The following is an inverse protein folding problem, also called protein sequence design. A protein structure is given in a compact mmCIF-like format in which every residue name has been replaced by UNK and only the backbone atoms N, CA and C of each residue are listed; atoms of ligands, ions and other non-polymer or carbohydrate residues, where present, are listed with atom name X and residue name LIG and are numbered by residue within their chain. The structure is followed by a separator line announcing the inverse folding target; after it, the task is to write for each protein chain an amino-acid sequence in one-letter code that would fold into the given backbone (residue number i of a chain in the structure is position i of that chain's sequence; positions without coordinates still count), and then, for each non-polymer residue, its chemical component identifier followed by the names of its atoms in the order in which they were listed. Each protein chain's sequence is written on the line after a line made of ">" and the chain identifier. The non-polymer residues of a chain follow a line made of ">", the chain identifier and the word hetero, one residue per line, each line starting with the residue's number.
data_IF_846488463915
#
_entry.id   IF_846488463915
#
_cell.length_a   1.000
_cell.length_b   1.000
_cell.length_c   1.000
_cell.angle_alpha   90.00
_cell.angle_beta   90.00
_cell.angle_gamma   90.00
#
_symmetry.space_group_name_H-M   'P 1'
#
loop_
_entity.id
_entity.type
_entity.pdbx_description
1 polymer ?
#
# COMPACT_ATOMS: atom_id res chain seq x y z
N UNK A 1 -29.80 -3.92 1.41
CA UNK A 1 -28.74 -3.31 0.20
C UNK A 1 -27.68 -3.36 1.15
N UNK A 2 -26.50 -4.18 1.22
CA UNK A 2 -25.52 -3.89 1.97
C UNK A 2 -25.08 -2.57 1.44
N UNK A 3 -23.97 -1.81 2.09
CA UNK A 3 -24.30 -0.70 1.76
C UNK A 3 -22.63 -0.63 1.33
N UNK A 4 -22.34 0.48 0.17
CA UNK A 4 -20.72 0.03 -0.73
C UNK A 4 -19.67 0.48 0.49
N UNK A 5 -18.69 -0.91 0.07
CA UNK A 5 -17.52 0.06 1.06
C UNK A 5 -16.97 1.56 0.69
N UNK A 6 -16.25 1.94 1.83
CA UNK A 6 -15.76 3.49 1.15
C UNK A 6 -14.14 3.24 1.44
N UNK A 7 -13.34 3.72 0.32
CA UNK A 7 -11.70 3.69 0.54
C UNK A 7 -11.46 5.15 1.46
N UNK A 8 -10.64 5.04 1.91
CA UNK A 8 -9.82 6.24 2.88
C UNK A 8 -8.52 5.70 2.72
N UNK A 9 -8.01 6.67 2.45
CA UNK A 9 -6.21 6.73 1.87
C UNK A 9 -5.52 8.10 2.70
N UNK A 10 -4.19 7.84 3.29
CA UNK A 10 -3.64 8.63 3.97
C UNK A 10 -2.17 9.44 3.16
N UNK A 11 -2.13 10.39 2.91
CA UNK A 11 -1.21 11.11 2.27
C UNK A 11 -0.24 11.71 3.57
N UNK A 12 1.04 11.17 4.28
CA UNK A 12 1.59 12.10 4.61
C UNK A 12 2.80 12.71 4.12
N UNK A 13 3.53 13.92 4.55
CA UNK A 13 4.23 14.91 3.88
C UNK A 13 6.20 14.04 4.07
N UNK A 14 6.46 13.91 2.80
CA UNK A 14 8.09 13.82 3.02
C UNK A 14 8.47 15.12 2.40
N UNK A 15 9.32 16.09 2.97
CA UNK A 15 9.23 17.08 2.86
C UNK A 15 11.54 17.42 3.54
N UNK A 16 12.29 18.43 2.74
CA UNK A 16 13.40 18.28 3.14
C UNK A 16 14.17 18.20 1.99
N UNK A 17 14.14 17.02 1.17
CA UNK A 17 14.98 16.96 0.02
C UNK A 17 14.57 16.71 -1.21
N UNK A 18 15.25 17.25 -2.59
CA UNK A 18 14.90 16.92 -3.68
C UNK A 18 14.09 15.06 -3.80
N UNK A 19 14.81 14.33 -3.16
CA UNK A 19 14.96 12.96 -3.09
C UNK A 19 13.81 12.47 -2.58
N UNK A 20 13.13 13.17 -1.65
CA UNK A 20 11.65 13.14 -0.60
C UNK A 20 10.37 13.94 -1.02
N UNK A 21 10.85 14.78 -1.87
CA UNK A 21 9.94 15.51 -1.97
C UNK A 21 9.56 14.63 -4.28
N UNK A 22 10.71 14.15 -4.66
CA UNK A 22 10.11 13.13 -5.96
C UNK A 22 9.31 11.84 -5.29
N UNK A 23 10.31 11.48 -4.28
CA UNK A 23 9.10 9.97 -3.45
C UNK A 23 7.91 10.63 -3.04
N UNK A 24 7.13 11.59 -2.39
CA UNK A 24 6.22 12.56 -1.99
C UNK A 24 5.13 12.47 -3.31
N UNK A 25 5.60 13.07 -4.50
CA UNK A 25 4.78 13.29 -5.50
C UNK A 25 4.68 12.03 -6.21
N UNK A 26 5.57 10.61 -6.39
CA UNK A 26 5.32 9.71 -6.72
C UNK A 26 4.26 8.90 -6.17
N UNK A 27 4.17 9.01 -4.53
CA UNK A 27 3.10 8.46 -3.85
C UNK A 27 2.14 8.92 -3.50
N UNK A 28 1.79 10.34 -3.79
CA UNK A 28 0.47 11.16 -4.17
C UNK A 28 0.32 11.01 -5.49
N UNK A 29 0.58 10.38 -6.92
CA UNK A 29 0.61 10.03 -7.82
C UNK A 29 -0.02 8.70 -7.72
N UNK A 30 0.78 8.12 -7.31
CA UNK A 30 0.08 6.33 -7.04
C UNK A 30 -1.02 6.23 -6.49
N UNK A 31 -1.10 7.21 -5.18
CA UNK A 31 -2.43 6.67 -4.11
C UNK A 31 -4.23 7.74 -4.57
N UNK A 32 -3.57 8.80 -5.65
CA UNK A 32 -4.52 8.97 -7.19
C UNK A 32 -4.88 7.92 -7.71
N UNK A 33 -4.13 7.12 -8.62
CA UNK A 33 -4.70 6.06 -9.53
C UNK A 33 -4.77 4.88 -9.04
N UNK A 34 -4.41 4.63 -7.33
CA UNK A 34 -5.39 3.58 -7.04
C UNK A 34 -6.54 3.77 -6.68
N UNK A 35 -7.26 4.87 -5.98
CA UNK A 35 -8.37 5.64 -5.52
C UNK A 35 -9.13 6.24 -7.39
N UNK A 36 -8.75 6.39 -8.19
CA UNK A 36 -9.37 6.70 -9.26
C UNK A 36 -10.02 5.07 -9.84
N UNK A 37 -8.75 4.21 -10.17
CA UNK A 37 -9.01 2.24 -10.30
C UNK A 37 -9.98 1.90 -9.55
N UNK A 38 -9.89 1.98 -8.65
CA UNK A 38 -10.55 1.29 -7.20
C UNK A 38 -12.33 1.90 -7.45
N UNK A 39 -12.79 3.25 -7.64
CA UNK A 39 -13.85 3.64 -7.77
C UNK A 39 -14.43 3.50 -9.41
N UNK A 40 -13.77 3.39 -10.45
CA UNK A 40 -13.78 2.91 -11.76
C UNK A 40 -14.74 1.85 -11.58
N UNK A 41 -14.90 0.90 -10.65
CA UNK A 41 -15.18 -0.25 -10.55
C UNK A 41 -16.45 -0.54 -10.46
N UNK A 42 -17.38 0.91 -9.79
CA UNK A 42 -18.48 0.74 -8.97
C UNK A 42 -17.97 0.22 -7.98
N UNK A 43 -17.47 -0.99 -7.47
CA UNK A 43 -17.43 -1.60 -6.48
C UNK A 43 -17.68 -0.92 -4.81
N UNK A 44 -16.66 0.74 -5.03
CA UNK A 44 -16.77 1.30 -3.93
C UNK A 44 -17.55 2.67 -4.21
N UNK A 45 -18.32 3.00 -3.05
CA UNK A 45 -19.17 4.46 -2.89
C UNK A 45 -18.44 5.60 -3.00
N UNK A 46 -17.11 5.88 -2.71
CA UNK A 46 -16.26 6.55 -2.83
C UNK A 46 -15.21 6.73 -2.03
N UNK A 47 -14.43 7.48 -2.45
CA UNK A 47 -12.83 7.78 -1.36
C UNK A 47 -13.01 8.96 -0.40
N UNK A 48 -12.04 8.93 0.39
CA UNK A 48 -11.85 9.89 1.19
C UNK A 48 -9.91 10.12 1.29
N UNK A 49 -9.48 11.15 1.01
CA UNK A 49 -8.40 11.32 0.58
C UNK A 49 -7.99 12.43 2.02
N UNK A 50 -6.72 11.53 2.71
CA UNK A 50 -6.37 12.63 3.42
C UNK A 50 -5.30 12.98 3.49
N UNK A 51 -4.88 14.10 3.29
CA UNK A 51 -3.60 15.18 2.99
C UNK A 51 -3.13 16.26 4.34
N UNK A 52 -2.21 16.25 4.28
CA UNK A 52 -1.66 17.57 4.93
C UNK A 52 -1.75 19.01 4.14
N UNK A 53 -1.73 19.16 3.16
CA UNK A 53 -2.08 19.91 2.23
C UNK A 53 -3.12 19.39 1.01
N UNK A 54 -3.54 20.75 0.87
CA UNK A 54 -4.59 20.12 -0.88
C UNK A 54 -3.76 20.73 -1.96
N UNK A 55 -2.51 21.07 -1.81
CA UNK A 55 -1.53 21.58 -2.64
C UNK A 55 -1.40 20.16 -3.88
N UNK A 56 -1.59 20.17 -4.86
CA UNK A 56 -1.56 19.13 -6.35
C UNK A 56 -2.82 18.11 -6.45
N UNK A 57 -4.05 18.57 -5.66
CA UNK A 57 -5.23 17.48 -5.20
C UNK A 57 -6.68 18.42 -6.00
N UNK A 58 -6.32 19.50 -6.93
CA UNK A 58 -7.48 20.46 -7.44
C UNK A 58 -8.15 19.45 -7.97
N UNK A 59 -7.71 18.35 -9.19
CA UNK A 59 -8.20 17.90 -10.19
C UNK A 59 -8.77 16.31 -9.66
N UNK A 60 -9.30 16.59 -9.04
CA UNK A 60 -9.28 14.82 -8.46
C UNK A 60 -11.05 14.59 -8.68
N UNK A 61 -11.83 13.24 -8.96
CA UNK A 61 -13.02 13.18 -9.33
C UNK A 61 -14.13 13.77 -8.06
N UNK A 62 -14.89 13.72 -8.15
CA UNK A 62 -16.06 14.44 -7.36
C UNK A 62 -16.35 13.21 -6.08
N UNK A 63 -16.02 12.36 -6.41
CA UNK A 63 -16.30 10.64 -5.61
C UNK A 63 -15.48 10.72 -4.97
N UNK A 64 -13.77 11.53 -4.88
CA UNK A 64 -12.81 12.08 -3.88
C UNK A 64 -12.84 12.74 -2.58
N UNK A 65 -13.57 13.17 -1.94
CA UNK A 65 -13.37 14.09 -0.83
C UNK A 65 -11.64 14.11 0.02
N UNK A 66 -11.60 15.31 0.03
CA UNK A 66 -10.05 15.31 0.16
C UNK A 66 -10.63 15.76 1.69
N UNK A 67 -9.59 15.77 2.85
CA UNK A 67 -9.78 16.24 3.92
C UNK A 67 -8.21 16.37 4.83
N UNK A 68 -8.34 17.65 4.41
CA UNK A 68 -7.04 18.16 5.21
C UNK A 68 -6.93 18.24 6.27
N UNK A 69 -5.65 17.69 7.10
CA UNK A 69 -5.36 17.75 7.87
C UNK A 69 -4.49 18.60 8.97
N UNK A 70 -5.29 19.23 10.14
CA UNK A 70 -5.31 20.47 10.41
C UNK A 70 -4.36 20.65 11.79
N UNK A 71 -4.29 19.76 12.23
CA UNK A 71 -3.53 19.24 13.70
C UNK A 71 -2.50 18.43 13.77
N UNK A 72 -1.89 18.08 15.11
CA UNK A 72 -1.04 16.71 15.60
C UNK A 72 -1.82 15.46 15.25
N UNK A 73 -0.92 14.66 14.30
CA UNK A 73 -1.57 13.74 13.36
C UNK A 73 -1.01 12.36 14.44
N UNK A 74 -2.54 11.50 14.40
CA UNK A 74 -2.11 10.35 15.16
C UNK A 74 -3.33 9.39 14.50
N UNK A 75 -2.64 8.85 14.09
CA UNK A 75 -3.08 7.54 12.98
C UNK A 75 -4.40 7.08 13.22
N UNK A 76 -4.48 6.53 14.17
CA UNK A 76 -6.01 5.50 15.37
C UNK A 76 -6.95 6.92 15.31
N UNK A 77 -6.79 7.92 16.30
CA UNK A 77 -7.52 8.84 16.34
C UNK A 77 -8.37 9.43 14.83
N UNK A 78 -7.10 9.95 14.15
CA UNK A 78 -7.68 10.05 12.60
C UNK A 78 -8.72 8.94 11.94
N UNK A 79 -7.96 8.35 12.15
CA UNK A 79 -8.84 7.38 11.19
C UNK A 79 -10.84 7.35 12.04
N UNK A 80 -10.50 6.91 13.39
CA UNK A 80 -11.86 6.74 14.22
C UNK A 80 -12.91 7.95 13.80
N UNK A 81 -12.16 9.46 13.68
CA UNK A 81 -12.61 10.50 13.54
C UNK A 81 -13.45 10.34 11.93
N UNK A 82 -12.73 10.08 10.78
CA UNK A 82 -13.33 9.71 9.75
C UNK A 82 -14.76 8.95 10.03
N UNK A 83 -14.39 7.47 10.39
CA UNK A 83 -15.41 6.56 10.77
C UNK A 83 -16.71 7.19 11.15
N UNK A 84 -16.36 8.08 12.26
CA UNK A 84 -17.66 8.84 13.24
C UNK A 84 -18.10 9.76 12.44
N UNK A 85 -17.76 10.64 11.54
CA UNK A 85 -18.07 11.37 10.82
C UNK A 85 -18.74 11.82 9.45
N UNK A 86 -18.51 10.13 8.93
CA UNK A 86 -18.40 9.95 7.34
C UNK A 86 -20.01 8.37 7.81
N UNK A 87 -19.67 7.80 8.91
CA UNK A 87 -20.39 6.85 8.91
C UNK A 87 -19.97 5.80 8.26
N UNK A 88 -18.72 5.27 7.98
CA UNK A 88 -18.25 4.28 6.99
C UNK A 88 -18.55 2.95 8.26
N UNK A 89 -19.42 2.48 7.52
CA UNK A 89 -19.64 1.08 7.80
C UNK A 89 -18.66 0.31 7.12
N UNK A 90 -18.15 0.14 6.16
CA UNK A 90 -17.06 -0.70 5.26
C UNK A 90 -15.77 0.10 4.97
N UNK A 91 -14.58 0.65 5.91
CA UNK A 91 -13.62 1.34 5.49
C UNK A 91 -12.39 0.46 4.70
N UNK A 92 -12.12 0.98 3.60
CA UNK A 92 -11.00 0.29 3.00
C UNK A 92 -9.22 1.09 2.85
N UNK A 93 -9.36 1.50 4.67
CA UNK A 93 -8.04 2.11 4.49
C UNK A 93 -6.52 1.29 3.79
N UNK A 94 -5.72 2.52 2.97
CA UNK A 94 -4.30 2.17 2.64
C UNK A 94 -3.68 3.12 2.78
N UNK A 95 -2.75 2.94 3.11
CA UNK A 95 -1.61 4.02 3.36
C UNK A 95 -0.93 4.46 2.03
N UNK A 96 -0.58 5.77 1.80
CA UNK A 96 -0.06 6.86 0.56
C UNK A 96 1.03 6.45 0.36
N UNK A 97 0.90 6.16 -1.21
CA UNK A 97 2.39 4.90 -2.03
C UNK A 97 2.17 3.55 -2.05
N UNK A 98 1.47 3.10 -1.41
CA UNK A 98 1.43 1.99 -0.88
C UNK A 98 0.88 0.77 -2.12
N UNK A 99 0.68 -0.14 -2.28
CA UNK A 99 0.08 -1.18 -3.29
C UNK A 99 -0.24 -0.14 -4.99
N UNK A 100 0.81 0.57 -5.25
CA UNK A 100 0.39 0.83 -6.69
C UNK A 100 0.16 0.42 -7.85
N UNK A 101 0.17 -1.16 -7.95
CA UNK A 101 -0.13 -1.84 -9.06
C UNK A 101 -1.11 -2.98 -8.50
N UNK A 102 -2.03 -2.95 -7.37
CA UNK A 102 -3.07 -3.41 -7.12
C UNK A 102 -4.08 -3.31 -7.83
N UNK A 103 -4.37 -4.41 -9.06
CA UNK A 103 -5.48 -4.49 -9.92
C UNK A 103 -6.94 -3.90 -9.61
N UNK A 104 -7.80 -3.09 -10.64
CA UNK A 104 -9.31 -3.32 -10.51
C UNK A 104 -9.86 -4.55 -9.96
N UNK A 105 -9.41 -5.94 -10.68
CA UNK A 105 -10.13 -6.85 -9.88
C UNK A 105 -9.97 -7.48 -8.22
N UNK A 106 -8.60 -7.22 -8.16
CA UNK A 106 -8.01 -7.03 -6.83
C UNK A 106 -8.76 -6.03 -5.48
N UNK A 107 -9.32 -4.95 -6.04
CA UNK A 107 -9.90 -3.90 -5.17
C UNK A 107 -11.63 -4.81 -5.46
N UNK A 108 -12.11 -5.01 -6.51
CA UNK A 108 -13.40 -5.71 -6.88
C UNK A 108 -13.42 -7.02 -5.68
N UNK A 109 -12.59 -7.58 -5.58
CA UNK A 109 -12.56 -8.86 -5.06
C UNK A 109 -12.36 -8.72 -3.36
N UNK A 110 -11.56 -7.10 -2.96
CA UNK A 110 -11.89 -6.85 -1.45
C UNK A 110 -13.02 -6.20 -1.04
N UNK A 111 -13.84 -5.47 -2.02
CA UNK A 111 -14.93 -4.78 -1.51
C UNK A 111 -16.32 -6.40 -1.81
N UNK A 112 -16.51 -7.37 -2.60
CA UNK A 112 -17.04 -8.66 -2.39
C UNK A 112 -16.68 -9.03 -1.40
N UNK A 113 -15.35 -9.29 -0.49
CA UNK A 113 -15.29 -10.03 0.75
C UNK A 113 -15.74 -9.15 1.70
N UNK A 114 -15.74 -8.17 1.65
CA UNK A 114 -16.48 -6.98 2.68
C UNK A 114 -17.61 -7.13 2.63
N UNK A 115 -18.51 -7.59 1.60
CA UNK A 115 -19.84 -7.32 1.04
C UNK A 115 -20.96 -8.62 1.71
N UNK A 116 -20.03 -9.96 2.14
CA UNK A 116 -20.14 -11.21 2.65
C UNK A 116 -20.94 -11.05 4.15
N UNK A 117 -20.14 -10.12 4.65
CA UNK A 117 -20.68 -10.08 6.01
C UNK A 117 -19.64 -9.14 7.04
N UNK A 118 -20.19 -9.16 8.49
CA UNK A 118 -19.65 -9.00 9.21
C UNK A 118 -18.59 -9.57 10.03
N UNK A 119 -18.00 -8.88 11.02
CA UNK A 119 -16.60 -9.23 11.78
C UNK A 119 -15.35 -9.75 10.77
N UNK A 120 -15.10 -9.18 9.93
CA UNK A 120 -13.83 -9.38 9.40
C UNK A 120 -12.57 -8.48 8.95
N UNK A 121 -11.56 -8.67 9.07
CA UNK A 121 -10.44 -8.09 8.97
C UNK A 121 -9.36 -8.25 7.43
N UNK A 122 -9.50 -7.98 6.33
CA UNK A 122 -8.52 -8.36 5.60
C UNK A 122 -7.72 -7.27 5.49
N UNK A 123 -6.61 -7.70 5.46
CA UNK A 123 -5.12 -6.95 5.02
C UNK A 123 -4.09 -7.51 3.95
N UNK A 124 -3.13 -6.78 3.65
CA UNK A 124 -1.96 -7.60 2.72
C UNK A 124 -0.90 -7.53 3.76
N UNK A 125 -0.48 -7.04 4.84
CA UNK A 125 0.59 -7.87 5.94
C UNK A 125 -0.44 -7.88 7.33
N UNK A 126 -0.43 -8.52 8.01
CA UNK A 126 -0.84 -8.92 9.22
C UNK A 126 -0.50 -7.94 10.45
N UNK A 127 0.98 -7.83 10.76
CA UNK A 127 2.07 -7.26 11.10
C UNK A 127 2.73 -5.96 10.90
N UNK A 128 2.28 -5.62 9.54
CA UNK A 128 2.45 -4.79 9.46
C UNK A 128 2.15 -4.19 7.84
N UNK A 129 0.36 -3.74 8.40
CA UNK A 129 -0.37 -3.34 6.93
C UNK A 129 -0.55 -2.54 6.31
N UNK A 130 -0.05 -2.28 5.38
CA UNK A 130 -0.65 -0.96 4.32
C UNK A 130 -1.93 -0.86 3.84
N UNK A 131 -2.46 -2.23 3.50
CA UNK A 131 -4.16 -1.99 3.17
C UNK A 131 -4.57 -2.50 4.69
N UNK A 132 -5.77 -2.23 5.26
CA UNK A 132 -6.89 -2.68 6.50
C UNK A 132 -8.70 -2.67 5.54
N UNK A 133 -8.95 -3.58 5.11
CA UNK A 133 -10.26 -3.68 4.96
C UNK A 133 -11.30 -4.23 6.27
N UNK A 134 -12.15 -3.75 6.65
CA UNK A 134 -13.05 -4.50 7.98
C UNK A 134 -14.26 -4.10 8.06
N UNK A 135 -15.16 -4.92 8.58
CA UNK A 135 -16.31 -4.41 8.82
C UNK A 135 -17.12 -4.72 10.24
N UNK A 136 -17.96 -4.65 11.27
CA UNK A 136 -18.26 -3.02 10.95
C UNK A 136 -17.11 -2.14 11.55
N UNK A 137 -17.50 -0.97 10.92
CA UNK A 137 -16.56 -0.04 10.63
C UNK A 137 -16.50 0.59 12.49
N UNK A 138 -17.49 0.42 13.17
CA UNK A 138 -17.05 0.54 14.72
C UNK A 138 -16.46 -0.47 15.33
N UNK A 139 -15.72 -1.23 15.03
CA UNK A 139 -14.92 -1.93 15.71
C UNK A 139 -13.39 -1.12 16.07
N UNK A 140 -13.35 -0.54 15.05
CA UNK A 140 -12.34 0.93 15.25
C UNK A 140 -12.34 1.19 16.56
N UNK A 141 -13.90 1.51 17.74
CA UNK A 141 -13.72 1.79 18.85
C UNK A 141 -13.57 0.98 20.18
N UNK A 142 -13.24 -0.45 19.72
CA UNK A 142 -13.07 -1.57 20.59
C UNK A 142 -11.80 -1.63 21.25
N UNK A 143 -10.56 -1.04 19.84
CA UNK A 143 -9.39 -1.07 20.07
C UNK A 143 -8.72 0.15 20.57
N UNK A 144 -7.15 -0.16 20.83
CA UNK A 144 -6.67 0.73 21.60
C UNK A 144 -5.93 1.64 20.54
N UNK A 145 -6.18 3.20 20.14
CA UNK A 145 -5.94 3.70 18.81
C UNK A 145 -4.34 3.78 18.52
N UNK A 146 -3.82 3.09 17.56
CA UNK A 146 -2.53 2.58 17.71
C UNK A 146 -1.89 3.76 16.91
N UNK A 147 -0.92 4.15 17.09
CA UNK A 147 -0.07 5.71 16.38
C UNK A 147 0.35 5.35 14.89
N UNK A 148 0.28 4.29 14.67
CA UNK A 148 1.04 3.82 13.23
C UNK A 148 -0.49 2.93 12.30
N UNK A 149 -0.17 2.76 11.28
CA UNK A 149 -0.82 1.49 10.75
C UNK A 149 -0.40 0.04 11.04
N UNK A 150 0.81 0.09 11.20
CA UNK A 150 1.06 -1.11 10.86
C UNK A 150 0.25 -2.23 11.94
N UNK A 151 -0.10 -1.98 13.09
CA UNK A 151 -0.32 -3.00 14.00
C UNK A 151 -2.00 -2.27 13.95
N UNK A 152 -2.47 -2.17 12.95
CA UNK A 152 -4.13 -2.27 12.79
C UNK A 152 -4.69 -3.24 12.60
N UNK A 153 -4.48 -4.20 11.86
CA UNK A 153 -5.33 -5.41 11.64
C UNK A 153 -5.04 -6.53 12.46
N UNK A 154 -3.97 -6.55 13.03
CA UNK A 154 -3.93 -7.62 13.82
C UNK A 154 -4.41 -6.44 15.48
N UNK A 155 -4.53 -5.80 15.87
CA UNK A 155 -5.28 -5.10 16.89
C UNK A 155 -6.76 -5.09 16.75
N UNK A 156 -7.60 -5.05 14.88
CA UNK A 156 -8.85 -5.24 15.00
C UNK A 156 -8.93 -6.93 15.30
N UNK A 157 -8.08 -7.74 15.12
CA UNK A 157 -8.48 -8.95 15.31
C UNK A 157 -8.12 -9.32 16.60
N UNK A 158 -7.20 -9.22 17.22
CA UNK A 158 -7.36 -9.47 18.86
C UNK A 158 -8.35 -9.00 20.15
N UNK A 159 -8.43 -7.42 19.58
CA UNK A 159 -8.61 -6.80 20.83
C UNK A 159 -10.32 -6.50 20.11
N UNK A 160 -10.58 -6.62 19.15
CA UNK A 160 -12.25 -6.64 18.26
C UNK A 160 -12.70 -7.69 17.95
N UNK A 161 -12.11 -8.42 18.26
CA UNK A 161 -12.61 -10.31 17.60
C UNK A 161 -12.93 -10.23 16.18
N UNK A 162 -12.23 -9.48 15.15
CA UNK A 162 -12.32 -9.40 13.60
C UNK A 162 -11.74 -10.78 13.24
N UNK A 163 -12.28 -11.18 12.61
CA UNK A 163 -11.54 -12.95 11.70
C UNK A 163 -10.67 -12.23 10.85
N UNK A 164 -9.42 -12.53 10.82
CA UNK A 164 -8.51 -11.90 9.36
C UNK A 164 -8.38 -12.91 8.21
N UNK A 165 -8.97 -12.12 7.19
CA UNK A 165 -8.69 -12.36 5.97
C UNK A 165 -7.22 -12.09 5.04
N UNK A 166 -5.79 -12.60 5.09
CA UNK A 166 -4.75 -12.00 4.46
C UNK A 166 -4.96 -12.33 3.02
N UNK A 167 -4.85 -11.04 2.28
CA UNK A 167 -4.91 -11.04 0.48
C UNK A 167 -3.52 -12.31 0.08
N UNK A 168 -3.90 -12.89 -0.69
CA UNK A 168 -2.36 -13.51 -1.65
C UNK A 168 -1.30 -12.79 -1.40
N UNK A 169 -0.05 -13.50 -0.75
CA UNK A 169 1.12 -12.38 -0.88
C UNK A 169 1.19 -12.28 -2.23
N UNK A 170 1.70 -11.23 -3.10
CA UNK A 170 2.32 -11.12 -4.79
C UNK A 170 2.53 -9.69 -5.23
N UNK A 171 3.27 -9.24 -6.24
CA UNK A 171 3.74 -8.17 -6.33
C UNK A 171 2.96 -7.18 -5.63
N UNK A 172 1.41 -7.35 -6.17
CA UNK A 172 0.46 -6.22 -6.54
C UNK A 172 0.06 -5.65 -5.16
N UNK A 173 0.13 -7.22 -3.83
CA UNK A 173 -0.39 -6.79 -2.95
C UNK A 173 0.95 -6.69 -1.88
N UNK A 174 2.34 -6.27 -1.88
CA UNK A 174 3.15 -6.47 -1.35
C UNK A 174 4.23 -5.14 -2.09
N UNK A 175 3.95 -4.55 -2.93
CA UNK A 175 4.79 -3.53 -3.51
C UNK A 175 4.21 -2.12 -2.82
N UNK A 176 5.98 -1.43 -2.57
CA UNK A 176 5.38 0.13 -1.35
C UNK A 176 6.41 1.07 -2.21
N UNK A 177 6.22 2.34 -2.47
CA UNK A 177 6.99 3.36 -2.82
C UNK A 177 7.51 3.93 -1.39
N UNK A 178 8.52 3.66 -1.28
CA UNK A 178 9.53 4.31 0.29
C UNK A 178 10.45 5.02 -0.56
N UNK A 179 11.42 4.67 -1.24
CA UNK A 179 12.19 5.24 -2.20
C UNK A 179 12.66 5.33 -3.59
N UNK A 180 13.33 5.82 -3.90
CA UNK A 180 13.87 6.53 -5.32
C UNK A 180 14.00 4.96 -6.53
N UNK A 181 14.48 3.81 -5.54
CA UNK A 181 14.75 2.64 -6.07
C UNK A 181 13.40 2.15 -6.15
N UNK A 182 12.69 2.09 -5.48
CA UNK A 182 11.42 1.57 -6.25
C UNK A 182 10.17 2.01 -7.28
N UNK A 183 10.83 3.15 -7.36
CA UNK A 183 10.25 4.09 -8.63
C UNK A 183 11.18 3.67 -10.09
N UNK A 184 12.75 3.40 -9.57
CA UNK A 184 13.46 2.66 -10.66
C UNK A 184 12.95 1.26 -11.02
N UNK A 185 12.46 0.78 -9.82
CA UNK A 185 11.52 -0.90 -10.06
C UNK A 185 10.59 -0.48 -10.88
N UNK A 186 9.56 0.73 -10.55
CA UNK A 186 8.44 0.36 -11.45
C UNK A 186 8.70 0.96 -12.92
N UNK A 187 9.62 2.07 -12.96
CA UNK A 187 10.19 1.96 -14.35
C UNK A 187 10.69 0.95 -15.36
N UNK A 188 11.10 -0.10 -14.72
CA UNK A 188 11.51 -1.22 -15.22
C UNK A 188 10.32 -2.52 -15.52
N UNK A 189 9.33 -2.42 -14.70
CA UNK A 189 8.14 -3.83 -14.59
C UNK A 189 7.08 -2.67 -15.24
N UNK A 190 7.18 -1.79 -15.09
CA UNK A 190 6.00 -1.40 -15.45
C UNK A 190 4.65 -1.36 -14.51
N UNK A 191 3.32 -1.02 -15.09
CA UNK A 191 2.00 -1.16 -14.57
C UNK A 191 1.78 0.08 -13.67
N UNK A 192 2.58 0.95 -13.51
CA UNK A 192 2.12 2.36 -12.82
C UNK A 192 1.01 3.01 -13.37
N UNK A 193 0.19 3.50 -12.36
CA UNK A 193 -1.30 4.27 -12.93
C UNK A 193 -0.66 5.43 -13.85
N UNK A 194 -1.85 6.25 -14.73
CA UNK A 194 -1.66 7.10 -15.67
C UNK A 194 -0.75 8.42 -14.84
N UNK A 195 -1.27 8.80 -13.92
CA UNK A 195 -0.28 9.93 -13.57
C UNK A 195 0.97 9.61 -12.90
N UNK A 196 1.17 8.42 -12.04
CA UNK A 196 2.69 7.98 -11.93
C UNK A 196 3.34 7.81 -13.42
N UNK A 197 2.45 7.07 -14.05
CA UNK A 197 3.88 6.94 -15.48
C UNK A 197 4.15 7.82 -15.89
N UNK A 198 3.15 9.07 -15.74
CA UNK A 198 3.53 10.64 -16.42
C UNK A 198 5.12 11.28 -15.76
N UNK A 199 5.07 11.00 -14.33
CA UNK A 199 6.00 11.45 -13.80
C UNK A 199 7.41 10.63 -13.58
N UNK A 200 7.39 9.32 -13.80
CA UNK A 200 8.30 8.52 -14.51
C UNK A 200 8.76 8.44 -15.70
N UNK A 201 8.36 8.76 -16.74
CA UNK A 201 8.67 9.15 -18.21
C UNK A 201 9.35 10.76 -17.99
N UNK A 202 8.87 11.18 -16.98
CA UNK A 202 9.58 12.87 -17.11
C UNK A 202 10.74 12.76 -16.30
N UNK A 203 11.01 12.24 -14.94
CA UNK A 203 12.53 12.17 -14.47
C UNK A 203 12.99 11.04 -14.82
N UNK A 204 13.43 10.32 -16.36
CA UNK A 204 14.01 9.74 -17.18
C UNK A 204 14.74 9.11 -15.99
N UNK A 205 14.50 8.10 -14.95
CA UNK A 205 15.03 7.39 -14.24
C UNK A 205 16.87 6.58 -14.53
N UNK A 206 17.52 6.70 -14.48
CA UNK A 206 19.09 5.65 -14.97
C UNK A 206 18.16 4.08 -13.86
N UNK A 207 18.07 3.36 -14.90
CA UNK A 207 17.49 1.76 -14.58
C UNK A 207 18.87 0.64 -15.49
N UNK A 208 19.88 1.38 -15.81
CA UNK A 208 20.40 0.36 -16.93
C UNK A 208 21.38 -0.53 -15.43
N UNK A 209 21.45 -0.51 -14.21
CA UNK A 209 21.79 -1.40 -13.30
C UNK A 209 21.07 -1.98 -13.00
N UNK A 210 19.66 -1.55 -13.02
CA UNK A 210 18.52 -2.87 -12.31
C UNK A 210 18.07 -3.53 -13.97
N UNK A 211 18.79 -3.52 -14.83
CA UNK A 211 18.15 -3.95 -16.44
C UNK A 211 19.69 -5.15 -16.18
N UNK A 212 20.87 -4.93 -15.92
CA UNK A 212 21.73 -5.26 -16.36
C UNK A 212 21.88 -6.55 -15.13
N UNK A 213 21.26 -6.18 -13.94
CA UNK A 213 21.09 -7.35 -13.04
C UNK A 213 20.17 -8.65 -13.08
N UNK A 214 19.47 -7.96 -13.48
CA UNK A 214 17.97 -8.57 -14.34
C UNK A 214 18.15 -9.92 -14.96
N UNK A 215 18.94 -9.43 -16.18
CA UNK A 215 19.99 -10.29 -16.87
C UNK A 215 20.78 -11.46 -16.57
N UNK A 216 21.31 -10.99 -14.83
CA UNK A 216 21.79 -12.78 -14.42
C UNK A 216 21.01 -13.65 -13.84
N UNK A 217 19.89 -13.21 -13.23
CA UNK A 217 18.97 -14.01 -13.06
C UNK A 217 18.08 -15.11 -13.99
N UNK A 218 18.51 -14.41 -15.49
CA UNK A 218 17.66 -15.53 -16.12
C UNK A 218 18.96 -16.49 -17.31
N UNK A 219 20.13 -16.36 -16.59
CA UNK A 219 21.33 -16.87 -17.19
C UNK A 219 21.65 -18.11 -16.10
N UNK A 220 21.67 -19.31 -16.42
CA UNK A 220 21.54 -20.55 -15.96
C UNK A 220 23.48 -20.59 -15.53
N UNK A 221 24.19 -20.29 -16.23
CA UNK A 221 25.77 -20.12 -15.63
C UNK A 221 26.11 -18.56 -14.86
N UNK A 222 25.21 -17.87 -14.26
CA UNK A 222 25.24 -16.74 -13.47
C UNK A 222 25.50 -17.44 -12.54
N UNK A 223 26.49 -16.44 -11.35
CA UNK A 223 26.42 -16.65 -9.61
C UNK A 223 25.71 -15.58 -9.39
N UNK A 224 24.62 -15.41 -8.74
CA UNK A 224 24.50 -14.14 -7.78
C UNK A 224 24.85 -13.96 -6.67
N UNK A 225 25.40 -12.97 -5.73
CA UNK A 225 25.39 -12.99 -4.21
C UNK A 225 24.24 -11.55 -3.91
N UNK A 226 23.53 -12.52 -3.10
CA UNK A 226 22.15 -11.41 -2.86
C UNK A 226 23.01 -11.09 -0.93
N UNK A 227 23.33 -9.64 -0.47
CA UNK A 227 23.50 -9.53 0.52
C UNK A 227 23.22 -8.05 1.01
N UNK A 228 23.01 -8.64 2.52
CA UNK A 228 21.98 -7.34 3.40
C UNK A 228 20.87 -7.94 4.04
N UNK A 229 19.57 -7.04 4.36
CA UNK A 229 18.18 -7.76 4.73
C UNK A 229 17.29 -8.07 3.97
N UNK A 230 16.98 -9.60 4.35
CA UNK A 230 16.04 -10.02 3.54
C UNK A 230 15.88 -10.99 4.17
N UNK A 231 14.31 -11.71 3.61
CA UNK A 231 13.66 -12.53 4.67
C UNK A 231 13.54 -13.55 3.58
N UNK A 232 13.33 -14.69 4.36
CA UNK A 232 13.36 -16.63 4.12
C UNK A 232 12.66 -16.22 2.68
N UNK A 233 11.71 -16.19 2.55
CA UNK A 233 10.55 -15.73 1.43
C UNK A 233 11.18 -15.65 -0.09
N UNK A 234 12.19 -14.38 0.00
CA UNK A 234 12.86 -13.57 -0.98
C UNK A 234 13.82 -14.41 -1.85
N UNK A 235 14.50 -15.23 -0.34
CA UNK A 235 15.27 -16.57 -0.81
C UNK A 235 14.55 -17.81 -1.78
N UNK A 236 13.56 -18.17 -1.06
CA UNK A 236 12.64 -19.12 -1.67
C UNK A 236 11.94 -19.00 -3.24
N UNK A 237 11.94 -17.99 -3.29
CA UNK A 237 11.20 -17.25 -4.33
C UNK A 237 12.60 -17.41 -5.46
N UNK A 238 13.27 -16.69 -5.05
CA UNK A 238 14.53 -16.43 -6.11
C UNK A 238 15.28 -17.60 -6.54
N UNK A 239 15.27 -19.40 -4.95
CA UNK A 239 15.90 -20.21 -5.68
C UNK A 239 14.64 -21.03 -6.75
N UNK A 240 13.74 -20.71 -6.66
CA UNK A 240 12.56 -21.31 -7.42
C UNK A 240 12.71 -20.77 -8.67
N UNK A 241 12.48 -19.17 -8.91
CA UNK A 241 11.94 -18.59 -10.09
C UNK A 241 13.45 -17.77 -11.00
N UNK A 242 14.47 -18.04 -10.22
CA UNK A 242 15.19 -17.93 -11.00
C UNK A 242 16.48 -19.22 -11.93
N UNK A 243 17.36 -18.94 -13.39
CA UNK A 243 17.95 -19.63 -13.96
C UNK A 243 18.56 -19.49 -13.17
N UNK A 244 19.66 -18.55 -12.62
CA UNK A 244 21.10 -18.68 -12.07
C UNK A 244 21.06 -19.34 -10.52
N UNK A 245 22.64 -19.60 -10.51
CA UNK A 245 22.83 -20.06 -8.82
C UNK A 245 22.84 -18.69 -7.83
N UNK A 246 21.83 -18.71 -6.82
CA UNK A 246 21.70 -17.60 -6.02
C UNK A 246 22.49 -17.82 -4.75
N UNK A 247 23.05 -16.82 -4.16
CA UNK A 247 23.90 -17.16 -2.41
C UNK A 247 23.43 -16.26 -1.71
N UNK A 248 23.22 -16.21 -0.25
CA UNK A 248 22.47 -15.33 0.16
C UNK A 248 23.49 -15.16 1.59
N UNK A 249 23.79 -13.99 1.71
CA UNK A 249 25.10 -13.45 3.03
C UNK A 249 23.55 -12.46 3.35
N UNK A 250 22.32 -12.85 4.41
CA UNK A 250 21.89 -11.99 4.51
C UNK A 250 21.24 -12.04 6.22
N UNK A 251 20.53 -10.72 6.84
CA UNK A 251 20.13 -11.00 7.99
C UNK A 251 18.36 -10.93 7.62
N UNK A 252 18.08 -11.46 8.71
CA UNK A 252 16.54 -12.03 8.87
C UNK A 252 16.01 -10.63 8.95
N UNK A 253 15.11 -10.36 7.91
CA UNK A 253 14.20 -8.86 8.76
C UNK A 253 13.69 -9.11 9.90
N UNK A 254 13.26 -8.34 10.81
CA UNK A 254 12.89 -8.57 12.39
C UNK A 254 13.36 -8.90 13.21
N UNK A 255 14.67 -8.97 12.69
CA UNK A 255 15.66 -9.33 14.08
C UNK A 255 16.14 -7.57 14.37
N UNK A 256 15.45 -7.56 15.72
CA UNK A 256 16.10 -6.35 16.24
C UNK A 256 17.12 -6.54 17.19
N UNK A 257 18.04 -6.31 17.48
CA UNK A 257 19.21 -5.86 18.26
C UNK A 257 18.78 -5.12 19.49
N UNK A 258 18.40 -5.82 20.41
CA UNK A 258 18.23 -5.09 22.19
C UNK A 258 19.51 -4.40 22.54
#
# INVERSE_FOLDING_TARGET
>A
MSEAPTLVAFLGGLSGSPLEEMVAAARRAATIDSLERALSTGAFASAILVADSPEGLADLPAAIVVDVDAGAFQFGRRLAGLIDRFGLEKPVYFSGGSLPLLSAQEFVGIAQELGRGDGLVITNNFYSADLVAFSPGEALKKITPPDTDNPLARLLAEQAGLSPRPLPRSVSSQFDIDSPSDLAILTLVGGAGPRLQRLLDCWRLDVALYRRALAYFTDPTAQVLVAGRTGSQVWQYLERETACRVRFFAEERGMQAE
#
